data_IF_284152586865
#
_entry.id   IF_284152586865
#
_cell.length_a   1.000
_cell.length_b   1.000
_cell.length_c   1.000
_cell.angle_alpha   90.00
_cell.angle_beta   90.00
_cell.angle_gamma   90.00
#
_symmetry.space_group_name_H-M   'P 1'
#
loop_
_entity.id
_entity.type
_entity.pdbx_description
1 polymer ?
#
# COMPACT_ATOMS: atom_id res chain seq x y z
N UNK A 1 23.58 21.33 -5.82
CA UNK A 1 24.11 19.70 -5.89
C UNK A 1 23.01 19.07 -6.68
N UNK A 2 22.72 18.54 -7.93
CA UNK A 2 21.65 17.60 -8.43
C UNK A 2 21.42 16.34 -7.74
N UNK A 3 20.54 15.86 -7.04
CA UNK A 3 20.51 14.34 -6.13
C UNK A 3 20.33 13.65 -7.12
N UNK A 4 21.44 13.00 -7.45
CA UNK A 4 21.60 11.57 -8.14
C UNK A 4 20.42 11.10 -7.26
N UNK A 5 19.50 10.76 -7.95
CA UNK A 5 18.52 9.58 -7.31
C UNK A 5 18.71 8.37 -7.42
N UNK A 6 19.22 7.52 -6.04
CA UNK A 6 19.65 6.13 -6.46
C UNK A 6 19.07 4.75 -6.68
N UNK A 7 17.96 5.70 -7.08
CA UNK A 7 16.71 3.90 -6.74
C UNK A 7 16.43 3.87 -8.36
N UNK A 8 16.99 4.72 -9.27
CA UNK A 8 16.57 4.41 -10.45
C UNK A 8 17.88 2.81 -11.55
N UNK A 9 18.50 2.99 -10.27
CA UNK A 9 19.96 2.33 -10.97
C UNK A 9 19.40 0.68 -9.95
N UNK A 10 17.91 0.79 -9.02
CA UNK A 10 18.30 -0.81 -8.88
C UNK A 10 16.83 -1.43 -9.66
N UNK A 11 16.14 -0.66 -10.41
CA UNK A 11 14.79 -0.91 -10.75
C UNK A 11 15.34 -1.25 -12.30
N UNK A 12 14.84 -2.75 -12.87
CA UNK A 12 14.40 -3.19 -14.04
C UNK A 12 13.38 -2.02 -14.81
N UNK A 13 13.99 -1.26 -15.50
CA UNK A 13 12.47 -0.21 -16.49
C UNK A 13 12.82 -0.66 -18.01
N UNK A 14 11.75 -1.26 -18.52
CA UNK A 14 11.05 -1.85 -20.03
C UNK A 14 10.28 -0.48 -20.16
N UNK A 15 10.33 -0.63 -21.44
CA UNK A 15 9.03 0.18 -22.22
C UNK A 15 8.36 -0.70 -23.54
N UNK A 16 7.54 -0.83 -24.29
CA UNK A 16 6.72 -0.90 -24.82
C UNK A 16 5.73 -0.03 -25.45
N UNK A 17 6.31 0.17 -27.28
CA UNK A 17 5.39 0.47 -28.13
C UNK A 17 4.42 -0.16 -28.22
N UNK A 18 2.94 0.55 -28.41
CA UNK A 18 1.84 0.05 -28.50
C UNK A 18 0.81 0.79 -28.85
N UNK A 19 0.21 0.42 -29.59
CA UNK A 19 -1.20 1.90 -30.04
C UNK A 19 -2.21 1.54 -28.56
N UNK A 20 -2.89 2.58 -28.42
CA UNK A 20 -4.05 2.90 -27.16
C UNK A 20 -4.76 1.52 -27.40
N UNK A 21 -5.36 1.14 -28.44
CA UNK A 21 -6.73 0.00 -28.21
C UNK A 21 -5.68 -1.51 -27.65
N UNK A 22 -4.69 -1.33 -27.84
CA UNK A 22 -3.84 -2.94 -27.71
C UNK A 22 -3.52 -3.29 -25.95
N UNK A 23 -3.75 -1.67 -25.51
CA UNK A 23 -2.97 -1.57 -23.79
C UNK A 23 -3.30 -2.69 -23.29
N UNK A 24 -4.62 -2.37 -22.86
CA UNK A 24 -5.07 -3.48 -22.21
C UNK A 24 -4.85 -5.22 -22.73
N UNK A 25 -4.72 -5.34 -23.67
CA UNK A 25 -4.06 -6.88 -24.38
C UNK A 25 -2.75 -7.11 -23.50
N UNK A 26 -1.76 -6.06 -23.72
CA UNK A 26 -0.45 -6.05 -23.48
C UNK A 26 -0.62 -6.06 -22.18
N UNK A 27 -0.98 -5.01 -21.13
CA UNK A 27 -1.36 -5.77 -19.42
C UNK A 27 -1.69 -6.67 -19.08
N UNK A 28 -2.76 -7.83 -19.86
CA UNK A 28 -2.86 -8.73 -19.53
C UNK A 28 -1.82 -9.95 -19.82
N UNK A 29 -0.95 -9.89 -21.24
CA UNK A 29 -0.02 -10.55 -21.77
C UNK A 29 0.79 -10.44 -20.25
N UNK A 30 1.60 -9.39 -20.13
CA UNK A 30 2.45 -9.16 -18.88
C UNK A 30 2.10 -9.43 -17.85
N UNK A 31 0.65 -8.85 -17.00
CA UNK A 31 0.96 -9.57 -16.05
C UNK A 31 0.42 -11.07 -15.84
N UNK A 32 0.50 -12.15 -16.69
CA UNK A 32 0.21 -13.39 -16.94
C UNK A 32 1.76 -13.60 -16.82
N UNK A 33 2.75 -13.18 -17.53
CA UNK A 33 4.34 -13.75 -17.79
C UNK A 33 4.85 -13.53 -16.45
N UNK A 34 4.52 -12.22 -15.83
CA UNK A 34 5.62 -11.45 -14.77
C UNK A 34 4.60 -12.43 -13.78
N UNK A 35 3.29 -12.48 -13.74
CA UNK A 35 3.04 -12.91 -12.33
C UNK A 35 3.96 -12.39 -10.97
N UNK A 36 3.67 -11.28 -11.06
CA UNK A 36 3.89 -10.51 -9.59
C UNK A 36 3.43 -11.06 -8.35
N UNK A 37 3.78 -10.38 -7.42
CA UNK A 37 2.81 -11.18 -5.95
C UNK A 37 2.17 -9.61 -5.52
N UNK A 38 2.75 -8.83 -6.04
CA UNK A 38 2.01 -7.15 -5.80
C UNK A 38 2.65 -6.40 -7.12
N UNK A 39 1.38 -5.83 -7.40
CA UNK A 39 1.85 -5.25 -8.47
C UNK A 39 0.81 -3.57 -8.70
N UNK A 40 1.19 -2.41 -9.04
CA UNK A 40 0.88 -1.48 -8.90
C UNK A 40 0.49 -0.37 -10.57
N UNK A 41 -0.76 -0.46 -11.17
CA UNK A 41 -0.52 0.30 -11.72
C UNK A 41 -1.24 1.53 -12.43
N UNK A 42 -0.51 2.12 -13.06
CA UNK A 42 -0.76 3.90 -12.97
C UNK A 42 -0.94 3.79 -14.45
N UNK A 43 -2.50 5.25 -14.16
CA UNK A 43 -3.06 5.91 -15.45
C UNK A 43 -3.15 6.95 -14.65
N UNK A 44 -3.06 8.29 -16.29
CA UNK A 44 -3.21 9.29 -15.63
C UNK A 44 -4.24 10.20 -15.51
N UNK A 45 -5.32 9.36 -15.64
CA UNK A 45 -7.27 10.12 -15.16
C UNK A 45 -7.47 9.13 -14.57
N UNK A 46 -8.80 9.30 -13.63
CA UNK A 46 -9.75 8.92 -13.20
C UNK A 46 -11.00 7.59 -13.66
N UNK A 47 -10.63 8.33 -14.84
CA UNK A 47 -11.55 7.32 -15.95
C UNK A 47 -11.04 5.84 -16.49
N UNK A 48 -9.64 6.51 -16.62
CA UNK A 48 -8.92 5.54 -17.12
C UNK A 48 -8.64 4.48 -16.18
N UNK A 49 -8.30 4.51 -14.88
CA UNK A 49 -8.59 3.60 -13.60
C UNK A 49 -9.97 2.80 -13.75
N UNK A 50 -11.06 3.66 -13.96
CA UNK A 50 -11.83 3.20 -13.39
C UNK A 50 -12.46 1.63 -15.03
N UNK A 51 -11.99 2.27 -15.83
CA UNK A 51 -11.69 1.20 -16.81
C UNK A 51 -11.07 0.34 -17.08
N UNK A 52 -9.96 0.30 -16.24
CA UNK A 52 -8.91 -0.44 -16.19
C UNK A 52 -9.24 -1.87 -15.14
N UNK A 53 -9.82 -0.55 -14.29
CA UNK A 53 -10.11 -2.00 -13.09
C UNK A 53 -11.60 -2.71 -13.59
N UNK A 54 -12.56 -2.13 -14.48
CA UNK A 54 -13.36 -2.88 -14.61
C UNK A 54 -13.25 -4.05 -15.83
N UNK A 55 -12.46 -3.76 -16.45
CA UNK A 55 -11.45 -4.96 -17.27
C UNK A 55 -11.29 -6.25 -16.63
N UNK A 56 -10.26 -5.38 -16.00
CA UNK A 56 -9.40 -6.77 -15.05
C UNK A 56 -10.69 -7.14 -13.95
N UNK A 57 -11.18 -6.72 -13.21
CA UNK A 57 -12.70 -7.44 -12.68
C UNK A 57 -13.32 -8.66 -13.76
N UNK A 58 -13.80 -8.00 -14.74
CA UNK A 58 -14.02 -8.77 -16.01
C UNK A 58 -13.54 -9.82 -16.00
N UNK A 59 -12.42 -10.18 -16.01
CA UNK A 59 -11.38 -11.26 -16.00
C UNK A 59 -10.68 -11.59 -14.94
N UNK A 60 -11.59 -12.02 -13.69
CA UNK A 60 -11.17 -12.21 -12.57
C UNK A 60 -10.02 -12.09 -11.51
N UNK A 61 -9.66 -11.11 -12.12
CA UNK A 61 -7.98 -10.31 -11.36
C UNK A 61 -8.33 -10.03 -9.25
N UNK A 62 -7.87 -10.36 -9.07
CA UNK A 62 -7.83 -9.74 -7.91
C UNK A 62 -7.31 -8.32 -7.79
N UNK A 63 -7.92 -7.44 -7.81
CA UNK A 63 -7.74 -6.02 -8.36
C UNK A 63 -8.80 -4.96 -7.24
N UNK A 64 -8.25 -3.71 -6.87
CA UNK A 64 -9.16 -2.63 -6.77
C UNK A 64 -8.16 -1.46 -7.04
N UNK A 65 -9.26 -0.08 -7.05
CA UNK A 65 -8.80 1.17 -7.53
C UNK A 65 -8.42 2.02 -6.88
N UNK A 66 -7.63 3.14 -6.84
CA UNK A 66 -7.10 4.25 -5.95
C UNK A 66 -7.04 5.75 -6.26
N UNK A 67 -8.14 6.22 -6.62
CA UNK A 67 -8.41 7.87 -7.66
C UNK A 67 -8.81 8.83 -6.64
N UNK A 68 -8.52 9.81 -7.09
CA UNK A 68 -8.88 10.98 -6.29
C UNK A 68 -10.61 11.63 -6.28
N UNK A 69 -11.41 10.83 -7.01
CA UNK A 69 -12.60 10.83 -6.94
C UNK A 69 -13.65 9.72 -5.85
N UNK A 70 -12.66 9.02 -4.84
CA UNK A 70 -13.11 8.43 -3.97
C UNK A 70 -13.33 8.76 -2.81
N UNK A 71 -14.07 8.58 -1.80
CA UNK A 71 -13.60 9.14 -0.25
C UNK A 71 -12.60 8.62 0.23
N UNK A 72 -12.40 9.65 1.30
CA UNK A 72 -10.78 9.98 1.51
C UNK A 72 -10.77 8.44 2.48
N UNK A 73 -12.61 8.09 3.88
CA UNK A 73 -12.34 7.15 4.26
C UNK A 73 -11.88 5.61 2.79
N UNK A 74 -12.50 5.33 2.06
CA UNK A 74 -12.40 4.44 1.42
C UNK A 74 -10.83 4.11 0.71
N UNK A 75 -10.23 5.16 0.47
CA UNK A 75 -8.78 5.27 -0.12
C UNK A 75 -8.03 4.98 0.86
N UNK A 76 -8.35 5.12 2.37
CA UNK A 76 -7.89 4.71 3.30
C UNK A 76 -8.09 2.90 3.51
N UNK A 77 -8.80 2.11 3.21
CA UNK A 77 -9.35 0.87 3.10
C UNK A 77 -8.11 0.26 1.86
N UNK A 78 -8.83 0.54 0.77
CA UNK A 78 -8.24 0.24 0.03
C UNK A 78 -7.06 -0.04 -0.22
N UNK A 79 -6.35 0.89 0.53
CA UNK A 79 -4.35 1.20 1.07
C UNK A 79 -4.06 0.22 1.81
N UNK A 80 -5.07 0.32 2.99
CA UNK A 80 -4.53 -0.79 4.12
C UNK A 80 -4.65 -2.58 3.44
N UNK A 81 -5.61 -2.33 2.35
CA UNK A 81 -5.85 -3.74 2.02
C UNK A 81 -5.21 -4.80 0.96
N UNK A 82 -4.58 -2.89 0.26
CA UNK A 82 -3.61 -3.88 -0.52
C UNK A 82 -2.30 -4.11 0.19
N UNK A 83 -1.69 -2.94 1.52
CA UNK A 83 -0.76 -3.12 2.10
C UNK A 83 -0.57 -4.80 2.53
N UNK A 84 -1.64 -5.09 2.92
CA UNK A 84 -1.66 -6.27 4.17
C UNK A 84 -2.04 -7.69 2.61
N UNK A 85 -2.09 -7.44 1.77
CA UNK A 85 -1.95 -7.98 0.38
C UNK A 85 -3.29 -9.10 -0.09
N UNK A 86 -4.32 -8.28 0.82
CA UNK A 86 -6.00 -9.03 0.58
C UNK A 86 -6.35 -9.12 -1.26
N UNK A 87 -5.61 -8.14 -2.30
CA UNK A 87 -5.29 -8.22 -3.43
C UNK A 87 -4.38 -8.20 -4.07
N UNK A 88 -4.07 -8.31 -4.92
CA UNK A 88 -2.56 -8.06 -5.87
C UNK A 88 -2.23 -6.97 -6.57
N UNK A 89 -3.56 -6.47 -7.36
CA UNK A 89 -2.88 -5.27 -8.23
C UNK A 89 -4.19 -4.02 -8.23
N UNK A 90 -3.48 -2.80 -7.93
CA UNK A 90 -4.15 -1.96 -7.89
C UNK A 90 -4.06 -0.82 -8.63
N UNK A 91 -4.98 -0.74 -9.58
CA UNK A 91 -5.11 0.44 -10.49
C UNK A 91 -5.19 2.30 -9.21
N UNK A 92 -4.26 2.62 -10.10
CA UNK A 92 -4.31 4.16 -9.71
C UNK A 92 -3.85 5.59 -10.30
N UNK A 93 -4.24 6.51 -9.37
CA UNK A 93 -3.35 7.62 -10.04
C UNK A 93 -2.69 8.21 -9.34
N UNK A 94 -2.11 9.53 -9.69
CA UNK A 94 -0.24 9.49 -9.33
C UNK A 94 -1.01 10.55 -7.61
N UNK A 95 -2.08 11.42 -7.88
CA UNK A 95 -2.94 12.36 -7.18
C UNK A 95 -3.23 11.46 -5.62
N UNK A 96 -3.23 10.02 -5.96
CA UNK A 96 -4.18 9.51 -5.20
C UNK A 96 -3.06 8.24 -4.22
N UNK A 97 -1.88 8.39 -4.79
CA UNK A 97 -1.20 7.64 -4.74
C UNK A 97 0.09 8.42 -3.45
N UNK A 98 0.25 9.88 -3.76
CA UNK A 98 1.02 10.49 -3.26
C UNK A 98 0.87 10.89 -1.95
N UNK A 99 1.97 10.89 -1.29
CA UNK A 99 1.66 11.00 0.41
C UNK A 99 1.30 9.76 0.98
N UNK A 100 0.80 8.47 0.40
CA UNK A 100 0.90 6.94 0.69
C UNK A 100 2.20 6.67 0.83
N UNK A 101 2.81 5.98 2.16
CA UNK A 101 4.05 5.35 2.32
C UNK A 101 3.45 3.51 1.85
N UNK A 102 3.25 3.42 0.59
CA UNK A 102 2.96 2.31 -0.46
C UNK A 102 4.84 1.83 -1.06
N UNK A 103 5.54 0.58 -0.32
CA UNK A 103 6.46 0.65 -0.46
C UNK A 103 6.73 -1.12 -0.73
N UNK A 104 7.81 -1.41 -1.27
CA UNK A 104 7.85 -2.83 -1.53
C UNK A 104 6.94 -3.83 -2.84
N UNK A 105 6.12 -2.71 -3.57
CA UNK A 105 5.41 -3.71 -5.00
C UNK A 105 6.71 -4.57 -5.74
N UNK A 106 5.91 -5.19 -6.24
CA UNK A 106 7.08 -6.22 -6.86
C UNK A 106 7.10 -5.65 -8.21
N UNK A 107 6.11 -5.32 -8.89
CA UNK A 107 5.67 -4.50 -10.60
C UNK A 107 4.97 -3.45 -10.61
N UNK A 108 5.59 -2.56 -11.23
CA UNK A 108 5.20 -1.13 -11.32
C UNK A 108 4.19 -0.94 -13.11
N UNK A 109 3.70 -1.03 -13.31
CA UNK A 109 3.42 -0.54 -14.61
C UNK A 109 2.63 0.38 -14.72
N UNK A 110 3.28 1.66 -15.71
CA UNK A 110 3.14 2.44 -16.33
C UNK A 110 2.02 2.30 -16.91
N UNK A 111 0.83 2.34 -17.26
CA UNK A 111 -0.65 2.35 -18.32
C UNK A 111 -0.58 2.98 -18.97
N UNK A 112 -0.29 4.21 -18.56
CA UNK A 112 -0.34 5.95 -18.92
C UNK A 112 1.47 6.20 -18.92
N UNK A 113 1.79 6.58 -19.74
CA UNK A 113 3.46 7.28 -19.58
C UNK A 113 2.68 8.62 -18.78
N UNK A 114 3.53 8.72 -17.89
CA UNK A 114 3.48 9.83 -16.97
C UNK A 114 3.41 11.71 -17.98
N UNK A 115 2.48 12.61 -17.55
CA UNK A 115 3.11 14.01 -18.30
C UNK A 115 4.11 14.56 -17.95
N UNK A 116 4.50 13.87 -16.68
CA UNK A 116 6.27 14.96 -15.88
C UNK A 116 6.87 13.78 -15.75
N UNK A 117 8.16 14.48 -15.68
CA UNK A 117 9.08 13.26 -15.55
C UNK A 117 9.23 13.20 -13.87
N UNK A 118 9.57 13.79 -13.11
CA UNK A 118 9.48 14.11 -11.77
C UNK A 118 8.08 12.43 -11.66
N UNK A 119 7.02 12.94 -12.09
CA UNK A 119 5.96 11.10 -11.84
C UNK A 119 6.35 10.41 -12.40
N UNK A 120 7.13 9.91 -13.32
CA UNK A 120 7.99 8.81 -13.61
C UNK A 120 8.70 8.37 -12.08
N UNK A 121 9.50 9.02 -11.87
CA UNK A 121 9.73 8.54 -10.82
C UNK A 121 9.74 8.06 -9.57
N UNK A 122 8.55 8.85 -8.79
CA UNK A 122 8.03 9.01 -8.08
C UNK A 122 7.02 7.53 -8.20
N UNK A 123 6.17 6.94 -9.08
CA UNK A 123 6.02 5.38 -9.60
C UNK A 123 6.63 4.64 -9.44
N UNK A 124 7.96 4.55 -10.32
CA UNK A 124 8.61 3.74 -10.36
C UNK A 124 9.23 3.41 -9.11
N UNK A 125 9.43 4.44 -8.08
CA UNK A 125 10.13 4.31 -6.84
C UNK A 125 9.47 3.77 -5.74
N UNK A 126 7.59 2.88 -6.00
CA UNK A 126 7.36 2.27 -5.41
C UNK A 126 7.75 0.73 -5.29
N UNK A 127 9.22 0.52 -6.13
CA UNK A 127 9.40 -1.13 -6.22
C UNK A 127 10.63 -0.40 -6.29
N UNK A 128 11.66 -1.56 -6.13
CA UNK A 128 13.37 -1.66 -5.86
C UNK A 128 13.98 -1.19 -4.31
N UNK A 129 13.40 -1.63 -3.43
CA UNK A 129 13.89 -0.38 -2.42
C UNK A 129 15.05 -1.83 -1.82
N UNK A 130 15.65 -1.28 -0.57
CA UNK A 130 17.01 -1.59 0.21
C UNK A 130 17.03 -3.33 0.32
N UNK A 131 17.35 -4.43 -0.35
CA UNK A 131 17.53 -5.36 -0.28
C UNK A 131 16.21 -6.29 -1.42
N UNK A 132 15.75 -5.47 -2.34
CA UNK A 132 15.05 -6.18 -3.33
C UNK A 132 15.56 -5.30 -4.80
N UNK A 133 15.77 -6.72 -5.47
CA UNK A 133 15.43 -6.08 -7.20
C UNK A 133 13.81 -5.92 -7.60
N UNK A 134 13.73 -4.53 -7.95
CA UNK A 134 12.06 -3.83 -8.11
C UNK A 134 12.35 -4.20 -9.94
N UNK A 135 11.02 -3.88 -10.47
CA UNK A 135 10.84 -4.45 -12.09
C UNK A 135 9.35 -3.04 -12.30
N UNK A 136 9.77 -2.41 -13.27
CA UNK A 136 8.67 -1.12 -14.33
C UNK A 136 9.20 -1.36 -15.19
N UNK A 137 7.50 -1.14 -16.04
CA UNK A 137 7.30 -1.51 -17.19
C UNK A 137 6.28 -0.17 -17.64
N UNK A 138 6.13 0.50 -18.83
CA UNK A 138 6.07 1.23 -19.48
C UNK A 138 5.36 1.07 -20.65
N UNK A 139 4.39 1.63 -20.89
CA UNK A 139 3.61 2.04 -22.03
C UNK A 139 3.59 2.88 -22.70
N UNK A 140 4.19 3.05 -24.33
CA UNK A 140 4.40 4.21 -25.06
C UNK A 140 3.64 4.42 -26.00
N UNK A 141 2.85 5.02 -26.07
CA UNK A 141 2.14 5.20 -27.71
C UNK A 141 2.89 6.15 -28.89
N UNK A 142 3.07 6.46 -30.22
CA UNK A 142 3.48 6.93 -31.20
C UNK A 142 3.27 8.52 -30.74
N UNK A 143 2.52 9.40 -29.98
CA UNK A 143 1.97 10.62 -29.49
C UNK A 143 2.80 10.87 -28.52
N UNK A 144 3.19 10.32 -27.33
CA UNK A 144 4.24 10.64 -26.24
C UNK A 144 5.39 10.17 -26.19
N UNK A 145 6.31 10.64 -27.64
CA UNK A 145 7.97 10.05 -27.68
C UNK A 145 8.13 11.51 -26.87
N UNK A 146 7.62 12.76 -26.73
CA UNK A 146 8.07 13.87 -25.83
C UNK A 146 8.27 13.39 -24.44
N UNK A 147 6.72 12.93 -24.05
CA UNK A 147 7.22 12.44 -22.40
C UNK A 147 7.98 11.57 -22.19
N UNK A 148 8.48 11.03 -23.57
CA UNK A 148 9.71 9.78 -22.98
C UNK A 148 10.95 10.14 -23.10
N UNK A 149 10.74 11.08 -24.17
CA UNK A 149 11.95 12.36 -23.90
C UNK A 149 12.65 12.77 -23.09
N UNK A 150 11.48 13.60 -22.29
CA UNK A 150 11.76 14.43 -21.38
C UNK A 150 11.94 13.69 -19.83
N UNK A 151 11.39 12.09 -20.11
CA UNK A 151 11.89 11.35 -18.83
C UNK A 151 13.31 10.36 -18.97
N UNK A 152 13.73 9.95 -19.79
CA UNK A 152 15.20 9.57 -21.02
C UNK A 152 16.16 10.73 -20.08
N UNK A 153 16.05 12.10 -20.66
CA UNK A 153 16.84 13.40 -20.05
C UNK A 153 16.92 13.46 -18.92
N UNK A 154 15.78 13.44 -17.82
CA UNK A 154 15.47 13.06 -16.32
C UNK A 154 16.65 12.48 -16.00
N UNK A 155 16.09 11.14 -16.05
CA UNK A 155 16.82 9.62 -15.41
C UNK A 155 18.15 9.35 -16.12
N UNK A 156 18.30 10.22 -17.17
CA UNK A 156 20.17 10.23 -17.99
C UNK A 156 20.11 9.07 -18.34
N UNK A 157 19.41 8.21 -18.98
CA UNK A 157 19.52 7.02 -19.28
C UNK A 157 18.32 6.46 -20.38
N UNK A 158 18.47 5.71 -21.59
CA UNK A 158 17.21 5.05 -22.05
C UNK A 158 16.28 4.43 -21.62
N UNK A 159 15.50 3.72 -21.00
CA UNK A 159 14.49 2.87 -21.00
C UNK A 159 15.02 1.82 -22.10
N UNK A 160 15.04 0.51 -21.30
CA UNK A 160 14.97 -0.74 -22.68
C UNK A 160 13.88 -0.86 -23.39
N UNK A 161 13.53 -1.04 -24.92
CA UNK A 161 12.79 -1.17 -25.51
C UNK A 161 12.71 -2.85 -25.45
N UNK A 162 11.31 -3.64 -25.07
CA UNK A 162 11.02 -4.63 -25.53
C UNK A 162 9.83 -5.17 -26.13
N UNK A 163 9.91 -6.26 -26.79
CA UNK A 163 8.75 -6.96 -27.53
C UNK A 163 7.80 -7.47 -26.88
N UNK A 164 6.49 -7.28 -27.45
CA UNK A 164 5.51 -8.02 -26.75
C UNK A 164 5.68 -9.60 -26.80
N UNK A 165 5.17 -10.03 -25.34
CA UNK A 165 5.33 -11.98 -24.78
C UNK A 165 4.59 -12.34 -26.19
N UNK A 166 5.44 -13.41 -27.11
CA UNK A 166 4.93 -14.08 -27.67
C UNK A 166 3.47 -15.08 -26.86
N UNK A 167 2.76 -15.20 -28.13
CA UNK A 167 1.47 -16.18 -27.71
C UNK A 167 2.16 -17.38 -27.12
N UNK A 168 2.48 -18.05 -27.10
CA UNK A 168 3.33 -19.18 -26.68
C UNK A 168 3.96 -19.45 -25.12
N UNK A 169 4.16 -18.08 -25.02
CA UNK A 169 4.84 -17.70 -24.08
C UNK A 169 3.76 -17.62 -23.19
N UNK A 170 2.89 -16.59 -23.03
CA UNK A 170 1.70 -15.88 -22.58
C UNK A 170 0.42 -17.10 -22.41
N UNK A 171 0.24 -18.39 -23.16
CA UNK A 171 -0.42 -18.97 -23.02
C UNK A 171 0.07 -20.51 -21.88
N UNK A 172 1.74 -20.53 -21.68
CA UNK A 172 2.21 -21.49 -21.06
C UNK A 172 2.17 -20.92 -19.65
N UNK A 173 2.12 -19.10 -19.68
CA UNK A 173 2.31 -18.81 -18.18
C UNK A 173 0.49 -18.63 -17.53
N UNK A 174 -0.37 -18.83 -18.32
CA UNK A 174 -1.68 -18.62 -18.01
C UNK A 174 -2.13 -19.71 -16.97
N UNK A 175 -1.52 -20.80 -17.14
CA UNK A 175 -2.35 -21.85 -15.65
C UNK A 175 -1.43 -21.40 -14.38
N UNK A 176 -0.23 -20.89 -14.15
CA UNK A 176 0.81 -20.41 -13.52
C UNK A 176 -0.20 -19.17 -12.89
N UNK A 177 -0.57 -18.53 -14.05
CA UNK A 177 -1.27 -17.16 -13.16
C UNK A 177 -3.01 -17.56 -12.88
N UNK A 178 -3.46 -18.30 -13.35
CA UNK A 178 -4.64 -18.89 -12.99
C UNK A 178 -5.14 -19.63 -11.72
N UNK A 179 -3.90 -20.25 -11.45
CA UNK A 179 -3.84 -20.80 -9.83
C UNK A 179 -3.62 -19.60 -9.14
N UNK A 180 -2.58 -18.83 -9.16
CA UNK A 180 -2.12 -18.02 -8.04
C UNK A 180 -3.35 -16.68 -8.07
N UNK A 181 -3.61 -16.77 -9.15
CA UNK A 181 -4.84 -15.27 -9.00
C UNK A 181 -6.00 -15.97 -8.05
N UNK A 182 -6.71 -17.20 -8.41
CA UNK A 182 -7.27 -17.94 -7.30
C UNK A 182 -6.54 -18.04 -5.97
N UNK A 183 -5.68 -17.60 -5.05
CA UNK A 183 -5.23 -17.70 -4.43
C UNK A 183 -4.75 -16.15 -3.65
N UNK A 184 -5.10 -15.92 -2.42
CA UNK A 184 -5.12 -14.54 -1.99
C UNK A 184 -3.13 -14.63 -1.96
N UNK A 185 -2.87 -13.54 -1.89
CA UNK A 185 -1.35 -13.27 -1.79
C UNK A 185 -0.91 -13.46 -0.18
N UNK A 186 -0.01 -14.07 0.42
CA UNK A 186 0.70 -14.19 1.16
C UNK A 186 0.51 -13.08 1.79
N UNK A 187 -0.44 -12.98 2.74
CA UNK A 187 -0.61 -11.80 3.85
C UNK A 187 0.60 -11.18 4.63
N UNK A 188 1.47 -10.18 3.74
CA UNK A 188 2.51 -9.70 4.38
C UNK A 188 1.82 -9.04 5.76
N UNK A 189 2.44 -9.71 6.38
CA UNK A 189 2.66 -8.63 7.67
C UNK A 189 3.11 -7.58 7.76
N UNK A 190 2.19 -6.19 8.14
CA UNK A 190 2.61 -5.32 7.84
C UNK A 190 3.54 -5.13 9.38
N UNK A 191 4.70 -4.24 9.59
CA UNK A 191 5.31 -4.43 10.72
C UNK A 191 4.57 -3.75 11.90
N UNK A 192 3.41 -3.42 11.50
CA UNK A 192 2.10 -3.12 12.69
C UNK A 192 1.00 -3.82 12.72
N UNK A 193 1.03 -4.85 12.10
CA UNK A 193 0.05 -5.69 12.36
C UNK A 193 0.29 -7.16 12.70
N UNK A 194 1.27 -7.54 12.76
CA UNK A 194 1.88 -9.15 13.71
C UNK A 194 1.95 -8.33 14.46
N UNK A 195 0.94 -8.48 15.71
CA UNK A 195 0.56 -9.18 16.62
C UNK A 195 -0.51 -8.40 17.35
N UNK A 196 -1.58 -9.32 17.73
CA UNK A 196 -2.79 -9.45 18.81
C UNK A 196 -3.26 -11.00 18.36
N UNK A 197 -2.52 -11.81 18.69
CA UNK A 197 -3.52 -12.98 19.70
C UNK A 197 -4.36 -11.87 21.03
N UNK A 198 -5.89 -12.06 20.44
CA UNK A 198 -6.53 -11.75 21.97
C UNK A 198 -6.30 -10.06 21.68
N UNK A 199 -7.37 -9.37 21.17
CA UNK A 199 -7.04 -8.27 21.62
C UNK A 199 -8.45 -7.86 22.64
N UNK A 200 -7.73 -7.06 23.58
CA UNK A 200 -8.57 -6.65 24.78
C UNK A 200 -8.50 -5.20 24.50
N UNK A 201 -10.00 -4.53 24.94
CA UNK A 201 -10.49 -3.13 25.31
C UNK A 201 -10.63 -2.47 26.33
N UNK A 202 -9.54 -1.47 27.23
CA UNK A 202 -9.61 -1.15 28.38
C UNK A 202 -10.58 -0.12 28.06
N UNK A 203 -11.32 0.02 28.93
CA UNK A 203 -12.15 1.43 29.25
C UNK A 203 -11.73 2.06 30.75
N UNK A 204 -11.36 3.58 30.14
CA UNK A 204 -10.99 4.13 31.18
C UNK A 204 -11.79 5.54 31.30
N UNK A 205 -12.03 5.63 32.90
CA UNK A 205 -13.15 6.45 33.02
C UNK A 205 -12.57 8.17 33.40
N UNK A 206 -11.98 8.53 31.94
CA UNK A 206 -11.03 10.08 31.60
C UNK A 206 -11.36 10.30 30.61
N UNK A 207 -11.52 11.61 30.12
CA UNK A 207 -11.63 11.79 28.56
C UNK A 207 -11.21 13.21 28.22
N UNK A 208 -11.78 13.78 27.38
CA UNK A 208 -11.22 15.17 27.07
C UNK A 208 -11.44 16.17 27.98
N UNK A 209 -12.76 16.18 28.71
CA UNK A 209 -13.31 16.94 30.22
C UNK A 209 -11.86 16.95 30.94
N UNK A 210 -11.58 16.10 31.09
CA UNK A 210 -10.33 15.83 31.92
C UNK A 210 -8.49 15.92 31.20
N UNK A 211 -8.68 16.66 30.34
CA UNK A 211 -7.69 16.95 29.66
C UNK A 211 -6.99 16.02 29.16
N UNK A 212 -7.72 15.11 29.04
CA UNK A 212 -7.04 13.24 28.06
C UNK A 212 -6.35 13.82 27.00
N UNK A 213 -4.96 13.52 27.09
CA UNK A 213 -4.47 12.98 25.20
C UNK A 213 -3.73 11.57 25.31
N UNK A 214 -4.04 11.33 23.89
CA UNK A 214 -3.10 10.20 23.63
C UNK A 214 -1.86 9.88 24.37
N UNK A 215 -0.83 10.52 23.99
CA UNK A 215 0.12 10.62 24.94
C UNK A 215 0.24 10.53 26.10
N UNK A 216 -0.53 10.93 27.09
CA UNK A 216 -0.87 11.12 28.56
C UNK A 216 -0.91 9.17 28.51
N UNK A 217 -2.05 8.53 27.80
CA UNK A 217 -2.47 6.99 27.69
C UNK A 217 -1.23 6.15 27.51
N UNK A 218 -0.45 6.53 26.07
CA UNK A 218 0.18 5.78 25.88
C UNK A 218 2.27 6.12 26.80
N UNK A 219 2.37 7.16 27.26
CA UNK A 219 3.25 6.99 28.47
C UNK A 219 2.84 6.62 29.93
N UNK A 220 1.53 6.61 30.38
CA UNK A 220 1.19 5.80 31.20
C UNK A 220 1.15 4.09 30.87
N UNK A 221 1.07 4.06 29.98
CA UNK A 221 0.82 2.29 29.49
C UNK A 221 2.35 1.74 28.98
N UNK A 222 3.39 2.59 28.58
CA UNK A 222 4.66 2.57 27.97
C UNK A 222 5.34 2.08 29.59
N UNK A 223 4.84 2.76 30.56
CA UNK A 223 5.28 2.54 32.53
C UNK A 223 5.56 1.56 33.01
N UNK A 224 4.31 0.93 32.07
CA UNK A 224 4.09 -0.96 32.68
C UNK A 224 5.26 -1.58 32.35
N UNK A 225 5.59 -2.67 33.55
CA UNK A 225 7.19 -3.62 33.01
C UNK A 225 6.56 -4.35 31.86
N UNK A 226 6.82 -4.81 30.82
CA UNK A 226 6.60 -5.66 29.53
C UNK A 226 5.75 -5.05 28.65
N UNK A 227 5.31 -3.72 28.96
CA UNK A 227 4.61 -2.82 27.87
C UNK A 227 5.16 -2.62 26.41
N UNK A 228 5.19 -2.64 25.39
CA UNK A 228 6.00 -1.87 24.85
C UNK A 228 4.70 -0.58 23.82
N UNK A 229 5.32 0.30 23.12
CA UNK A 229 4.37 0.62 22.04
C UNK A 229 3.67 0.31 20.82
N UNK A 230 4.13 -1.21 20.55
CA UNK A 230 3.91 -2.11 19.67
C UNK A 230 2.37 -2.76 20.51
N UNK A 231 2.31 -2.73 21.65
CA UNK A 231 1.08 -3.52 22.30
C UNK A 231 0.10 -2.67 22.29
N UNK A 232 -0.35 -1.37 21.88
CA UNK A 232 -0.89 -0.57 22.30
C UNK A 232 -1.74 -0.57 20.90
N UNK A 233 -3.01 -0.53 20.93
CA UNK A 233 -3.61 -0.58 19.29
C UNK A 233 -4.22 0.83 19.62
N UNK A 234 -5.98 0.72 18.78
CA UNK A 234 -6.40 1.90 18.78
C UNK A 234 -6.81 2.67 19.87
N UNK A 235 -6.74 4.43 20.71
CA UNK A 235 -6.87 5.01 21.57
C UNK A 235 -8.04 5.56 20.74
N UNK A 236 -9.39 5.64 21.39
CA UNK A 236 -10.33 6.87 21.06
C UNK A 236 -10.64 7.32 22.25
N UNK A 237 -10.25 8.60 22.46
CA UNK A 237 -10.98 9.45 23.65
C UNK A 237 -12.08 10.01 23.31
N UNK A 238 -13.32 10.08 24.31
CA UNK A 238 -14.39 10.66 24.14
C UNK A 238 -14.21 12.15 25.43
N UNK A 239 -15.53 12.47 25.25
CA UNK A 239 -15.37 13.58 26.47
C UNK A 239 -15.25 12.93 27.85
N UNK A 240 -15.86 12.11 28.19
CA UNK A 240 -15.78 11.59 29.66
C UNK A 240 -14.95 10.39 29.60
N UNK A 241 -14.84 9.66 28.63
CA UNK A 241 -13.83 8.35 28.41
C UNK A 241 -13.25 8.48 27.74
N UNK A 242 -11.90 7.04 28.01
CA UNK A 242 -10.80 6.79 26.94
C UNK A 242 -11.30 5.58 26.87
N UNK A 243 -10.88 4.59 25.20
CA UNK A 243 -11.12 3.37 25.31
C UNK A 243 -9.73 3.03 24.32
N UNK A 244 -8.97 1.94 25.02
CA UNK A 244 -7.67 1.49 24.53
C UNK A 244 -8.04 0.41 24.05
N UNK A 245 -7.44 -0.19 22.98
CA UNK A 245 -7.27 -1.80 22.73
C UNK A 245 -5.68 -1.76 22.96
N UNK A 246 -5.51 -2.76 23.88
CA UNK A 246 -4.50 -3.26 24.09
C UNK A 246 -4.12 -5.09 23.55
N UNK A 247 -2.82 -5.39 22.76
CA UNK A 247 -3.00 -6.46 21.56
C UNK A 247 -1.91 -7.64 22.54
N UNK A 248 -1.45 -8.85 21.74
CA UNK A 248 -0.50 -9.45 22.30
C UNK A 248 -1.14 -10.05 23.82
N UNK A 249 -2.41 -10.96 23.73
CA UNK A 249 -3.00 -11.06 25.37
C UNK A 249 -2.15 -10.47 26.68
N UNK A 250 -2.13 -9.04 26.45
CA UNK A 250 -1.41 -8.41 27.47
C UNK A 250 -2.49 -7.75 28.12
N UNK A 251 -3.53 -7.77 27.69
CA UNK A 251 -4.77 -7.25 28.48
C UNK A 251 -4.98 -7.64 29.61
N UNK A 252 -4.90 -8.42 30.31
CA UNK A 252 -5.06 -8.31 31.93
C UNK A 252 -4.10 -8.04 32.70
N UNK A 253 -2.55 -7.73 32.20
CA UNK A 253 -1.21 -7.19 32.81
C UNK A 253 -1.86 -5.86 32.56
N UNK A 254 -1.85 -5.62 31.51
CA UNK A 254 -2.51 -3.70 31.48
C UNK A 254 -3.62 -3.52 32.45
N UNK A 255 -4.86 -4.40 32.48
CA UNK A 255 -5.42 -3.83 33.47
C UNK A 255 -5.54 -3.88 34.76
N UNK A 256 -4.63 -5.00 35.06
CA UNK A 256 -4.04 -5.28 36.91
C UNK A 256 -3.29 -4.24 36.72
N UNK A 257 -2.67 -3.76 35.99
CA UNK A 257 -1.25 -2.80 36.61
C UNK A 257 -1.92 -1.37 36.51
N UNK A 258 -2.67 -0.90 35.65
CA UNK A 258 -3.58 0.58 35.63
C UNK A 258 -4.64 0.38 36.64
N UNK A 259 -5.36 -0.41 37.61
CA UNK A 259 -6.15 -0.55 38.82
C UNK A 259 -5.05 0.71 39.93
N UNK A 260 -3.74 0.22 40.02
CA UNK A 260 -3.03 0.73 41.08
C UNK A 260 -2.21 2.05 40.21
N UNK A 261 -1.63 2.13 38.72
CA UNK A 261 -1.19 3.63 38.33
C UNK A 261 -2.30 4.49 37.95
N UNK A 262 -1.49 5.22 38.66
CA UNK A 262 -1.98 7.14 38.00
C UNK A 262 -1.85 7.74 36.53
N UNK A 263 -2.94 7.93 35.59
CA UNK A 263 -2.98 8.29 34.56
C UNK A 263 -2.52 9.96 34.89
N UNK A 264 -1.66 10.67 34.36
CA UNK A 264 -2.10 11.97 34.49
C UNK A 264 -1.96 12.74 36.39
N UNK A 265 -1.04 12.07 36.86
CA UNK A 265 -0.96 12.27 38.48
C UNK A 265 -1.93 11.66 39.06
N UNK A 266 -3.43 11.16 38.82
CA UNK A 266 -5.06 10.74 39.47
C UNK A 266 -4.83 9.12 39.01
N UNK A 267 -5.37 8.39 40.09
CA UNK A 267 -6.35 7.10 40.06
C UNK A 267 -7.20 7.13 39.02
N UNK A 268 -7.69 6.45 38.08
CA UNK A 268 -8.50 6.33 37.26
C UNK A 268 -9.54 4.75 37.48
N UNK A 269 -10.61 4.87 37.50
CA UNK A 269 -11.39 3.55 37.46
C UNK A 269 -11.61 3.26 35.76
N UNK A 270 -10.72 1.90 35.70
CA UNK A 270 -10.55 1.07 34.58
C UNK A 270 -11.62 -0.64 34.63
N UNK A 271 -11.58 -0.73 33.53
CA UNK A 271 -12.27 -1.71 33.41
C UNK A 271 -11.97 -2.46 31.83
N UNK A 272 -12.67 -3.87 31.77
CA UNK A 272 -12.69 -4.33 30.62
C UNK A 272 -13.88 -3.56 29.89
N UNK A 273 -13.97 -3.22 28.53
CA UNK A 273 -14.97 -2.88 27.72
C UNK A 273 -15.38 -3.86 26.76
N UNK A 274 -16.47 -4.45 26.65
CA UNK A 274 -17.48 -5.38 25.64
C UNK A 274 -17.17 -4.54 24.28
N UNK A 275 -16.89 -5.82 23.35
CA UNK A 275 -16.28 -5.66 22.42
C UNK A 275 -17.88 -4.77 21.20
#
# INVERSE_FOLDING_TARGET
IEEQNPAADRIAQERYLIDQTDKMKLLRDLTMVENPDSCMIFCNTKQTVDEVYTELVKLDYSCDKLHGGMEQRDRLNVMKDFKQGYFRYLCATDVASRGLDIEDITLVINYDIPYERESYVHRIGRTGRVNKLGKAITFVTKNEDKFLKEIHDYIGKEILLKERPEEATVHKSKQDFMAKNNTLPEIKETKGVQLSTEIMKIHVNAGKKTKMRPVDIVGTLCSIEGITPADIGIINILDVSTFVEILNNKGELVLQNLQNTPIKGRLRKVSKADR
#
